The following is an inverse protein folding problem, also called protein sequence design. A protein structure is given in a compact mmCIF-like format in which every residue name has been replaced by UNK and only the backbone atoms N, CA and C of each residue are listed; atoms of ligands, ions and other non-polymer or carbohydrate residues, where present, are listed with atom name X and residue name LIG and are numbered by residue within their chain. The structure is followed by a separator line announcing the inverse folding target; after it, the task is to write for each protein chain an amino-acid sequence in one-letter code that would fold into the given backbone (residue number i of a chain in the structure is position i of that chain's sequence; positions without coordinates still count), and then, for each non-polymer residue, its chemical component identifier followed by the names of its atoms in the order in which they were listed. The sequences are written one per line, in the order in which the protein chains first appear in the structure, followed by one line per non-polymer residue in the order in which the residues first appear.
data_IF_707692512332
#
_entry.id   IF_707692512332
#
_cell.length_a   1.000
_cell.length_b   1.000
_cell.length_c   1.000
_cell.angle_alpha   90.00
_cell.angle_beta   90.00
_cell.angle_gamma   90.00
#
_symmetry.space_group_name_H-M   'P 1'
#
loop_
_entity.id
_entity.type
_entity.pdbx_description
1 polymer ?
#
# COMPACT_ATOMS: atom_id res chain seq x y z
N UNK A 1 55.42 -43.82 45.96
CA UNK A 1 55.29 -42.17 44.83
C UNK A 1 54.32 -42.42 44.05
N UNK A 2 53.20 -41.40 44.57
CA UNK A 2 51.70 -41.78 43.58
C UNK A 2 51.53 -40.17 42.60
N UNK A 3 51.87 -40.41 41.63
CA UNK A 3 52.01 -39.08 40.49
C UNK A 3 50.08 -38.94 40.74
N UNK A 4 49.73 -37.35 40.53
CA UNK A 4 48.51 -37.46 40.82
C UNK A 4 47.22 -37.38 40.01
N UNK A 5 46.41 -38.02 40.34
CA UNK A 5 44.84 -38.51 39.38
C UNK A 5 44.84 -37.22 38.47
N UNK A 6 44.60 -36.46 38.67
CA UNK A 6 44.20 -35.08 38.21
C UNK A 6 44.57 -34.81 37.11
N UNK A 7 45.92 -35.33 36.18
CA UNK A 7 46.46 -34.37 35.01
C UNK A 7 46.21 -35.43 33.85
N UNK A 8 45.09 -36.60 34.23
CA UNK A 8 44.58 -37.29 33.11
C UNK A 8 43.20 -36.80 32.62
N UNK A 9 42.44 -36.79 33.73
CA UNK A 9 40.98 -35.62 33.52
C UNK A 9 41.37 -34.51 32.81
N UNK A 10 42.30 -34.01 32.59
CA UNK A 10 42.21 -32.80 31.50
C UNK A 10 41.94 -32.85 30.39
N UNK A 11 43.12 -34.13 29.75
CA UNK A 11 42.95 -34.43 28.92
C UNK A 11 42.40 -35.02 28.27
N UNK A 12 41.47 -35.94 29.13
CA UNK A 12 40.51 -36.50 28.41
C UNK A 12 38.70 -35.13 28.38
N UNK A 13 38.67 -34.53 28.85
CA UNK A 13 37.88 -33.63 28.68
C UNK A 13 38.38 -32.61 27.76
N UNK A 14 39.33 -31.86 27.45
CA UNK A 14 40.14 -31.53 26.34
C UNK A 14 39.57 -32.29 24.78
N UNK A 15 39.72 -33.67 24.94
CA UNK A 15 39.04 -34.20 23.67
C UNK A 15 37.59 -34.60 23.59
N UNK A 16 37.07 -34.51 24.33
CA UNK A 16 35.13 -34.51 24.34
C UNK A 16 35.27 -33.09 24.10
N UNK A 17 35.47 -32.28 24.71
CA UNK A 17 35.48 -30.50 24.08
C UNK A 17 35.36 -30.53 22.81
N UNK A 18 36.47 -30.86 22.30
CA UNK A 18 37.02 -30.58 20.64
C UNK A 18 36.35 -30.89 19.40
N UNK A 19 35.47 -32.62 20.17
CA UNK A 19 34.79 -33.74 19.33
C UNK A 19 33.62 -32.91 19.06
N UNK A 20 32.94 -32.74 20.05
CA UNK A 20 31.51 -32.08 20.55
C UNK A 20 31.23 -30.74 20.00
N UNK A 21 32.50 -29.70 19.45
CA UNK A 21 32.36 -28.47 18.86
C UNK A 21 32.61 -28.89 17.21
N UNK A 22 32.99 -29.91 16.87
CA UNK A 22 33.47 -30.46 15.29
C UNK A 22 32.10 -30.76 15.12
N UNK A 23 31.29 -31.35 15.79
CA UNK A 23 29.93 -32.13 15.37
C UNK A 23 28.97 -30.88 15.84
N UNK A 24 28.77 -29.87 16.80
CA UNK A 24 27.57 -28.96 16.26
C UNK A 24 27.93 -28.28 15.60
N UNK A 25 29.34 -27.66 14.74
CA UNK A 25 29.50 -27.04 13.28
C UNK A 25 29.19 -28.05 12.50
N UNK A 26 29.49 -28.76 12.29
CA UNK A 26 28.88 -29.70 11.16
C UNK A 26 27.28 -30.07 11.19
N UNK A 27 26.82 -30.16 12.36
CA UNK A 27 25.45 -30.23 12.01
C UNK A 27 24.58 -28.98 12.18
N UNK A 28 25.13 -27.93 12.66
CA UNK A 28 24.25 -26.10 11.89
C UNK A 28 24.26 -25.94 10.61
N UNK A 29 26.05 -26.27 10.02
CA UNK A 29 25.61 -26.11 8.30
C UNK A 29 24.96 -26.50 7.64
N UNK A 30 24.87 -28.70 8.31
CA UNK A 30 23.80 -29.45 7.49
C UNK A 30 22.19 -28.66 7.36
N UNK A 31 21.89 -27.94 8.61
CA UNK A 31 20.51 -28.02 9.18
C UNK A 31 20.01 -26.55 8.03
N UNK A 32 20.95 -25.69 7.48
CA UNK A 32 21.36 -24.63 7.04
C UNK A 32 20.96 -24.73 5.27
N UNK A 33 21.93 -25.42 5.42
CA UNK A 33 21.85 -26.59 3.99
C UNK A 33 20.47 -27.11 3.11
N UNK A 34 19.95 -27.90 4.46
CA UNK A 34 19.05 -28.35 4.43
C UNK A 34 17.43 -27.90 4.20
N UNK A 35 17.19 -26.77 4.90
CA UNK A 35 16.40 -25.86 5.10
C UNK A 35 16.28 -24.59 3.61
N UNK A 36 17.50 -24.42 3.46
CA UNK A 36 17.57 -23.96 1.52
C UNK A 36 16.82 -24.47 0.49
N UNK A 37 17.65 -26.00 0.83
CA UNK A 37 17.27 -26.93 -0.29
C UNK A 37 15.83 -27.67 -0.34
N UNK A 38 15.00 -27.64 1.08
CA UNK A 38 14.01 -27.67 0.86
C UNK A 38 12.95 -26.27 0.30
N UNK A 39 13.70 -25.51 0.71
CA UNK A 39 12.53 -24.07 0.39
C UNK A 39 12.65 -24.47 -1.19
N UNK A 40 13.52 -24.38 -1.64
CA UNK A 40 13.80 -24.16 -3.42
C UNK A 40 12.91 -25.45 -3.98
N UNK A 41 12.70 -26.23 -3.38
CA UNK A 41 12.45 -27.76 -4.07
C UNK A 41 10.56 -27.38 -3.95
N UNK A 42 10.04 -26.55 -2.39
CA UNK A 42 8.95 -26.48 -2.11
C UNK A 42 8.58 -25.04 -2.88
N UNK A 43 8.89 -23.97 -4.16
CA UNK A 43 9.08 -23.01 -4.67
C UNK A 43 8.99 -23.43 -6.31
N UNK A 44 10.00 -24.04 -6.46
CA UNK A 44 9.81 -24.74 -7.94
C UNK A 44 8.42 -26.18 -8.22
N UNK A 45 7.97 -26.36 -7.17
CA UNK A 45 6.58 -27.19 -7.13
C UNK A 45 5.50 -26.16 -7.08
N UNK A 46 5.37 -24.99 -6.75
CA UNK A 46 4.90 -24.05 -7.16
C UNK A 46 4.64 -23.28 -8.40
N UNK A 47 5.57 -23.07 -8.89
CA UNK A 47 5.87 -22.49 -10.01
C UNK A 47 5.24 -23.55 -11.38
N UNK A 48 5.26 -24.63 -11.20
CA UNK A 48 5.04 -25.88 -11.61
C UNK A 48 3.31 -26.18 -11.82
N UNK A 49 3.01 -26.09 -10.89
CA UNK A 49 1.43 -25.80 -10.07
C UNK A 49 1.04 -24.64 -11.18
N UNK A 50 1.69 -23.14 -11.10
CA UNK A 50 1.02 -22.23 -11.56
C UNK A 50 1.10 -22.13 -13.18
N UNK A 51 1.60 -23.27 -13.77
CA UNK A 51 1.61 -22.95 -14.92
C UNK A 51 -0.01 -23.36 -15.51
N UNK A 52 0.15 -22.85 -16.65
CA UNK A 52 -1.19 -22.85 -17.17
C UNK A 52 -2.71 -22.23 -16.28
N UNK A 53 -1.86 -21.89 -15.50
CA UNK A 53 -3.05 -20.84 -14.41
C UNK A 53 -3.71 -19.47 -15.08
N UNK A 54 -5.10 -19.14 -15.21
CA UNK A 54 -5.72 -17.67 -15.03
C UNK A 54 -5.52 -16.97 -13.87
N UNK A 55 -4.85 -15.95 -13.66
CA UNK A 55 -5.08 -15.65 -12.19
C UNK A 55 -5.94 -14.06 -12.36
N UNK A 56 -6.79 -14.17 -11.77
CA UNK A 56 -7.82 -13.38 -11.77
C UNK A 56 -7.68 -12.06 -10.74
N UNK A 57 -6.80 -10.72 -11.01
CA UNK A 57 -6.11 -9.67 -10.22
C UNK A 57 -7.25 -8.82 -10.19
N UNK A 58 -7.89 -8.62 -9.00
CA UNK A 58 -8.71 -7.72 -8.66
C UNK A 58 -7.98 -6.31 -8.00
N UNK A 59 -8.09 -5.39 -8.97
CA UNK A 59 -7.11 -3.85 -8.63
C UNK A 59 -7.81 -2.48 -8.92
N UNK A 60 -7.63 -1.56 -8.90
CA UNK A 60 -7.89 -0.03 -9.20
C UNK A 60 -7.50 0.04 -10.42
N UNK A 61 -8.57 0.28 -11.28
CA UNK A 61 -8.68 0.85 -12.69
C UNK A 61 -8.13 1.96 -13.40
N UNK A 62 -8.39 3.01 -12.05
CA UNK A 62 -8.13 4.23 -12.70
C UNK A 62 -7.33 5.05 -13.53
N UNK A 63 -6.38 4.42 -13.27
CA UNK A 63 -5.16 5.26 -13.72
C UNK A 63 -4.99 4.06 -14.97
N UNK A 64 -4.45 4.94 -16.16
CA UNK A 64 -4.15 4.11 -17.24
C UNK A 64 -2.64 3.91 -17.29
N UNK A 65 -1.21 4.56 -16.50
CA UNK A 65 0.27 4.15 -16.10
C UNK A 65 -0.03 3.03 -15.51
N UNK A 66 -1.29 2.76 -14.13
CA UNK A 66 -1.36 1.56 -14.21
C UNK A 66 -1.68 0.23 -14.43
N UNK A 67 -2.97 0.70 -15.56
CA UNK A 67 -3.65 -0.37 -16.43
C UNK A 67 -2.26 -0.61 -17.28
N UNK A 68 -1.50 -0.25 -18.23
CA UNK A 68 -0.18 -0.34 -18.82
C UNK A 68 0.93 -0.79 -18.10
N UNK A 69 0.83 -0.68 -16.93
CA UNK A 69 2.03 -1.91 -16.31
C UNK A 69 2.02 -2.99 -16.28
N UNK A 70 0.33 -3.62 -15.03
CA UNK A 70 -0.32 -4.51 -15.49
C UNK A 70 -0.47 -5.42 -16.60
N UNK A 71 -0.55 -4.57 -17.79
CA UNK A 71 -0.61 -5.45 -18.91
C UNK A 71 1.05 -5.61 -19.29
N UNK A 72 2.41 -5.26 -19.27
CA UNK A 72 3.82 -5.74 -19.26
C UNK A 72 3.38 -6.86 -18.36
N UNK A 73 3.30 -6.52 -16.90
CA UNK A 73 3.50 -8.07 -16.05
C UNK A 73 2.90 -9.24 -16.74
N UNK A 74 1.95 -8.93 -17.31
CA UNK A 74 0.92 -9.82 -17.92
C UNK A 74 1.70 -11.18 -18.95
N UNK A 75 2.24 -9.76 -19.96
CA UNK A 75 3.15 -10.54 -20.62
C UNK A 75 4.41 -11.59 -20.03
N UNK A 76 4.68 -10.67 -19.19
CA UNK A 76 6.22 -11.33 -18.86
C UNK A 76 5.94 -12.21 -17.64
N UNK A 77 4.36 -12.92 -17.03
CA UNK A 77 4.21 -14.03 -16.67
C UNK A 77 3.52 -14.97 -17.23
N UNK A 78 2.99 -14.46 -18.05
CA UNK A 78 2.50 -15.47 -19.48
C UNK A 78 4.20 -15.91 -20.13
N UNK A 79 4.75 -15.41 -20.25
CA UNK A 79 6.21 -15.68 -20.83
C UNK A 79 7.23 -16.44 -20.58
N UNK A 80 7.64 -15.97 -18.94
CA UNK A 80 8.79 -16.60 -17.92
C UNK A 80 8.11 -17.89 -17.22
N UNK A 81 6.58 -17.70 -17.25
CA UNK A 81 5.91 -19.01 -15.78
C UNK A 81 4.61 -19.74 -16.70
N UNK A 82 4.50 -18.96 -17.82
CA UNK A 82 3.31 -19.91 -18.26
C UNK A 82 1.79 -19.25 -18.15
N UNK A 83 1.98 -18.10 -16.37
CA UNK A 83 0.56 -17.48 -15.75
C UNK A 83 0.01 -16.89 -16.61
N UNK A 84 -1.35 -16.43 -16.90
CA UNK A 84 -2.20 -15.60 -17.34
C UNK A 84 -2.98 -14.71 -16.93
N UNK A 85 -2.45 -13.87 -16.38
CA UNK A 85 -2.93 -12.42 -16.07
C UNK A 85 -4.02 -11.64 -15.98
N UNK A 86 -5.32 -11.56 -15.12
CA UNK A 86 -6.20 -10.98 -15.88
C UNK A 86 -6.74 -9.98 -15.02
N UNK A 87 -6.09 -9.03 -15.07
CA UNK A 87 -6.57 -7.32 -14.78
C UNK A 87 -8.10 -7.54 -14.72
N UNK A 88 -8.34 -7.75 -13.61
CA UNK A 88 -10.30 -6.85 -13.09
C UNK A 88 -10.47 -6.11 -12.41
N UNK A 89 -10.60 -4.46 -13.21
CA UNK A 89 -10.83 -3.60 -12.83
C UNK A 89 -11.93 -3.07 -11.78
N UNK A 90 -11.54 -2.39 -10.64
CA UNK A 90 -12.76 -2.03 -10.01
C UNK A 90 -12.55 -0.80 -9.52
N UNK A 91 -13.56 0.38 -9.15
CA UNK A 91 -13.49 1.11 -8.99
C UNK A 91 -12.99 1.55 -7.34
N UNK A 92 -13.93 0.62 -6.24
CA UNK A 92 -13.23 0.33 -4.91
C UNK A 92 -13.00 -1.06 -5.00
N UNK A 93 -11.73 -0.94 -4.22
CA UNK A 93 -11.82 -2.49 -3.40
C UNK A 93 -12.80 -2.80 -2.62
N UNK A 94 -13.19 -2.13 -1.63
CA UNK A 94 -14.75 -2.88 -0.92
C UNK A 94 -15.40 -3.64 -1.90
N UNK A 95 -16.02 -3.45 -3.27
CA UNK A 95 -16.54 -4.20 -4.33
C UNK A 95 -16.64 -5.74 -3.96
N UNK A 96 -14.91 -5.86 -3.83
CA UNK A 96 -14.65 -7.04 -4.08
C UNK A 96 -14.57 -7.52 -2.72
N UNK A 97 -13.96 -7.08 -1.85
CA UNK A 97 -14.32 -7.95 -0.28
C UNK A 97 -15.75 -8.05 -0.25
N UNK A 98 -16.87 -7.31 -0.60
CA UNK A 98 -18.12 -7.57 -0.40
C UNK A 98 -18.39 -9.11 -0.76
N UNK A 99 -17.86 -9.18 -2.39
CA UNK A 99 -18.07 -10.25 -2.59
C UNK A 99 -17.62 -11.83 -2.59
N UNK A 100 -16.17 -11.34 -1.89
CA UNK A 100 -16.06 -12.21 -0.83
C UNK A 100 -16.42 -12.85 0.49
N UNK A 101 -17.08 -11.81 0.64
CA UNK A 101 -17.95 -12.20 1.90
C UNK A 101 -19.42 -12.95 1.21
N UNK A 102 -19.51 -12.01 0.43
CA UNK A 102 -20.68 -13.29 -0.12
C UNK A 102 -20.55 -14.91 -0.56
N UNK A 103 -19.90 -14.85 -1.16
CA UNK A 103 -18.86 -16.49 -1.30
C UNK A 103 -18.72 -16.91 -0.48
N UNK A 104 -18.24 -16.49 0.82
CA UNK A 104 -18.13 -17.46 2.60
C UNK A 104 -19.31 -17.46 2.54
N UNK A 105 -20.11 -16.76 2.58
CA UNK A 105 -21.82 -16.97 3.22
C UNK A 105 -22.55 -17.94 2.61
N UNK A 106 -22.20 -18.24 1.12
CA UNK A 106 -22.25 -19.22 0.12
C UNK A 106 -21.71 -20.70 0.23
N UNK A 107 -20.70 -20.68 0.99
CA UNK A 107 -20.36 -21.84 1.45
C UNK A 107 -19.48 -22.10 0.37
N UNK A 108 -18.51 -21.16 -0.43
CA UNK A 108 -18.09 -21.29 -1.83
C UNK A 108 -15.96 -21.65 -1.36
N UNK A 109 -15.90 -22.42 -0.81
CA UNK A 109 -14.27 -22.29 0.14
C UNK A 109 -13.14 -23.06 -1.02
N UNK A 110 -13.76 -22.95 -2.41
CA UNK A 110 -12.73 -23.38 -3.01
C UNK A 110 -13.48 -22.65 -4.86
N UNK A 111 -12.51 -22.13 -5.61
CA UNK A 111 -12.77 -22.33 -6.80
C UNK A 111 -13.45 -20.90 -7.04
N UNK A 112 -12.93 -20.03 -6.05
CA UNK A 112 -12.87 -18.74 -5.83
C UNK A 112 -13.29 -17.83 -7.37
N UNK A 113 -13.98 -16.66 -6.90
CA UNK A 113 -13.64 -15.66 -8.58
C UNK A 113 -12.82 -14.39 -8.18
N UNK A 114 -11.76 -14.89 -7.48
CA UNK A 114 -10.68 -14.00 -6.92
C UNK A 114 -9.66 -14.35 -6.37
N UNK A 115 -8.10 -14.39 -7.18
CA UNK A 115 -6.96 -15.12 -7.11
C UNK A 115 -5.97 -14.26 -6.11
N UNK A 116 -6.42 -12.96 -6.73
CA UNK A 116 -5.41 -11.66 -6.08
C UNK A 116 -6.25 -10.29 -6.01
N UNK A 117 -5.62 -9.63 -4.53
CA UNK A 117 -6.61 -8.03 -4.37
C UNK A 117 -5.44 -7.33 -4.37
N UNK A 118 -5.50 -6.33 -4.59
CA UNK A 118 -5.02 -4.82 -4.23
C UNK A 118 -5.75 -4.31 -3.55
N UNK A 119 -5.09 -4.57 -1.84
CA UNK A 119 -5.87 -4.10 -0.69
C UNK A 119 -5.05 -3.00 0.55
N UNK A 120 -5.61 -2.52 1.67
CA UNK A 120 -5.03 -1.67 2.18
C UNK A 120 -6.40 -1.42 3.39
N UNK A 121 -5.59 -1.14 4.55
CA UNK A 121 -6.38 -0.64 5.52
C UNK A 121 -7.72 -1.74 5.89
N UNK A 122 -9.06 -0.94 6.44
CA UNK A 122 -10.27 -1.30 6.57
C UNK A 122 -10.63 -2.60 5.16
N UNK A 123 -10.01 -2.62 4.57
CA UNK A 123 -10.07 -3.97 3.63
C UNK A 123 -10.11 -5.25 4.06
N UNK A 124 -8.08 -4.75 4.41
CA UNK A 124 -7.67 -5.64 4.48
C UNK A 124 -7.82 -6.56 6.14
N UNK A 125 -8.26 -5.77 6.80
CA UNK A 125 -8.88 -6.00 8.51
C UNK A 125 -10.23 -6.31 8.40
N UNK A 126 -11.50 -5.86 7.33
CA UNK A 126 -12.51 -6.82 6.89
C UNK A 126 -12.20 -7.94 6.47
N UNK A 127 -11.15 -8.43 5.58
CA UNK A 127 -10.42 -9.77 5.45
C UNK A 127 -10.39 -10.67 6.48
N UNK A 128 -9.69 -10.53 6.94
CA UNK A 128 -8.70 -10.47 7.67
C UNK A 128 -9.31 -11.38 9.13
N UNK A 129 -10.47 -10.36 9.84
CA UNK A 129 -11.78 -10.76 10.62
C UNK A 129 -12.83 -11.69 10.45
N UNK A 130 -12.56 -11.82 8.74
CA UNK A 130 -13.65 -12.63 8.33
C UNK A 130 -13.05 -14.26 7.77
N UNK A 131 -12.24 -14.61 7.89
CA UNK A 131 -11.06 -15.12 7.48
C UNK A 131 -11.43 -15.44 6.24
N UNK A 132 -10.85 -14.35 5.64
CA UNK A 132 -10.91 -14.42 3.86
C UNK A 132 -10.02 -14.27 3.12
N UNK A 133 -8.83 -14.88 4.04
CA UNK A 133 -6.89 -14.39 3.50
C UNK A 133 -6.57 -15.81 3.60
N UNK A 134 -6.06 -16.11 2.24
CA UNK A 134 -4.95 -17.17 2.57
C UNK A 134 -3.56 -16.90 3.05
N UNK A 135 -3.21 -17.49 3.90
CA UNK A 135 -1.33 -17.33 4.32
C UNK A 135 -1.08 -17.78 5.50
N UNK A 136 -0.35 -17.84 6.46
CA UNK A 136 0.91 -16.87 5.74
C UNK A 136 1.59 -17.24 4.51
N UNK A 137 1.96 -16.24 3.93
CA UNK A 137 2.63 -16.91 2.58
C UNK A 137 3.98 -15.70 2.47
N UNK A 138 3.91 -15.13 2.74
CA UNK A 138 4.91 -13.40 2.46
C UNK A 138 6.52 -14.09 2.14
N UNK A 139 6.99 -14.55 3.57
CA UNK A 139 8.30 -15.18 3.66
C UNK A 139 9.01 -16.55 3.00
N UNK A 140 7.60 -16.84 2.02
CA UNK A 140 8.16 -18.25 1.03
C UNK A 140 8.30 -17.80 -0.17
N UNK A 141 8.20 -16.45 -0.19
CA UNK A 141 8.31 -15.98 -1.78
C UNK A 141 10.18 -15.93 -1.82
N UNK A 142 10.68 -15.98 -2.81
CA UNK A 142 12.06 -15.78 -3.02
C UNK A 142 12.46 -14.40 -3.11
N UNK A 143 11.33 -13.79 -3.55
CA UNK A 143 11.98 -12.41 -3.86
C UNK A 143 11.59 -11.44 -2.54
N UNK A 144 11.02 -11.76 -1.50
CA UNK A 144 11.02 -11.30 -0.09
C UNK A 144 12.03 -10.87 0.37
N UNK A 145 13.28 -11.45 0.46
CA UNK A 145 14.74 -11.27 0.41
C UNK A 145 15.49 -9.66 -0.10
N UNK A 146 14.51 -9.08 -0.95
CA UNK A 146 14.61 -7.64 -1.18
C UNK A 146 13.51 -6.99 -1.10
N UNK A 147 13.05 -7.14 0.03
CA UNK A 147 12.32 -6.45 0.48
C UNK A 147 12.87 -5.37 1.46
N UNK A 148 12.66 -4.09 2.03
CA UNK A 148 13.39 -3.73 2.83
C UNK A 148 12.29 -3.24 4.13
N UNK A 149 13.13 -4.08 5.33
CA UNK A 149 12.56 -4.41 6.38
C UNK A 149 12.36 -2.82 7.02
N UNK A 150 13.27 -1.76 6.86
CA UNK A 150 12.80 -0.86 7.77
C UNK A 150 12.11 -0.32 7.75
N UNK A 151 10.68 -0.36 6.34
CA UNK A 151 9.34 -0.12 6.05
C UNK A 151 8.91 -0.61 7.15
N UNK A 152 7.51 -0.10 7.44
CA UNK A 152 6.39 -0.52 8.27
C UNK A 152 5.62 -1.59 7.36
N UNK A 153 6.14 -2.81 7.46
CA UNK A 153 5.39 -3.75 6.15
C UNK A 153 4.81 -4.89 6.85
N UNK A 154 5.24 -4.65 8.46
CA UNK A 154 4.46 -5.87 9.42
C UNK A 154 3.19 -5.17 9.61
N UNK A 155 2.71 -3.98 9.58
CA UNK A 155 1.53 -3.13 9.81
C UNK A 155 0.77 -3.03 8.07
N UNK A 156 -0.75 -2.93 8.49
CA UNK A 156 -0.96 -2.36 7.63
C UNK A 156 -2.20 -1.12 8.36
N UNK A 157 -2.20 0.34 8.31
CA UNK A 157 -3.24 0.69 8.91
C UNK A 157 -3.22 0.92 10.52
N UNK A 158 -2.22 0.62 11.33
CA UNK A 158 -1.98 -0.37 12.45
C UNK A 158 -2.43 -1.87 12.77
N UNK A 159 -3.15 -2.19 11.72
CA UNK A 159 -3.67 -3.72 12.09
C UNK A 159 -2.33 -4.73 11.62
N UNK A 160 -1.76 -5.93 12.33
CA UNK A 160 -0.82 -6.71 11.52
C UNK A 160 -0.90 -7.58 10.59
N UNK A 161 -0.10 -7.23 9.55
CA UNK A 161 0.09 -8.31 8.54
C UNK A 161 -0.25 -9.92 8.53
N UNK A 162 0.59 -10.24 9.73
CA UNK A 162 0.67 -11.48 10.08
C UNK A 162 1.47 -12.47 8.76
N UNK A 163 2.09 -12.08 7.88
CA UNK A 163 2.53 -12.82 6.32
C UNK A 163 1.34 -13.10 5.33
N UNK A 164 -0.06 -12.16 5.87
CA UNK A 164 -1.08 -12.75 4.67
C UNK A 164 -1.52 -11.87 4.10
N UNK A 165 -0.45 -10.77 3.38
CA UNK A 165 -0.30 -9.65 2.51
C UNK A 165 0.89 -9.46 1.97
N UNK A 166 1.24 -9.65 1.02
CA UNK A 166 2.41 -8.75 0.49
C UNK A 166 2.66 -7.39 0.39
N UNK A 167 3.77 -6.75 0.75
CA UNK A 167 4.07 -4.86 0.38
C UNK A 167 4.33 -4.98 -1.19
N UNK A 168 3.23 -4.32 -1.50
CA UNK A 168 4.10 -3.87 -2.98
C UNK A 168 4.48 -2.18 -3.26
N UNK A 169 3.89 -1.33 -2.81
CA UNK A 169 4.50 0.07 -3.00
C UNK A 169 4.12 0.83 -1.62
N UNK A 170 4.59 1.80 -1.97
CA UNK A 170 4.42 3.31 -1.04
C UNK A 170 3.54 4.43 -1.42
N UNK A 171 2.64 4.41 -0.73
CA UNK A 171 1.45 5.68 -0.89
C UNK A 171 1.66 6.60 -0.21
N UNK A 172 1.60 8.15 -0.51
CA UNK A 172 1.35 9.31 -0.31
C UNK A 172 0.42 10.45 -0.67
N UNK A 173 -0.54 10.96 0.50
CA UNK A 173 -1.21 12.01 0.03
C UNK A 173 -0.50 13.11 -0.07
N UNK A 174 -0.36 13.45 -1.45
CA UNK A 174 0.23 15.03 -1.62
C UNK A 174 -0.92 15.55 -2.67
N UNK A 175 -0.36 16.99 -2.80
CA UNK A 175 -1.40 18.09 -3.50
C UNK A 175 -0.37 18.22 -5.05
N UNK A 176 -1.08 18.78 -5.71
CA UNK A 176 -0.65 18.82 -7.19
C UNK A 176 -1.07 20.59 -7.24
N UNK A 177 -0.10 21.08 -8.37
CA UNK A 177 -0.32 22.57 -8.27
C UNK A 177 0.47 23.09 -9.96
N UNK A 178 -0.06 24.16 -10.55
CA UNK A 178 0.78 24.56 -11.44
C UNK A 178 0.93 25.76 -10.76
N UNK A 179 2.75 25.98 -11.01
CA UNK A 179 3.78 27.08 -10.55
C UNK A 179 3.09 28.30 -11.20
N UNK A 180 3.10 28.43 -12.01
CA UNK A 180 2.78 29.65 -13.25
C UNK A 180 1.31 29.99 -12.69
N UNK A 181 0.28 29.37 -12.62
CA UNK A 181 -1.26 29.74 -11.51
C UNK A 181 -0.77 29.99 -10.16
N UNK A 182 -0.33 29.38 -9.90
CA UNK A 182 -0.12 28.96 -8.42
C UNK A 182 1.26 28.87 -7.86
N UNK A 183 1.77 29.83 -7.84
CA UNK A 183 3.58 30.18 -7.08
C UNK A 183 3.59 29.63 -5.59
N UNK A 184 2.68 30.20 -4.64
CA UNK A 184 3.45 29.40 -3.35
C UNK A 184 1.75 29.19 -2.66
N UNK A 185 1.67 27.79 -3.14
CA UNK A 185 0.55 26.52 -2.44
C UNK A 185 0.52 26.48 -1.31
N UNK A 186 -0.54 26.46 -0.05
CA UNK A 186 -0.92 26.48 0.70
C UNK A 186 -0.14 26.03 1.60
N UNK A 187 0.94 25.52 2.52
CA UNK A 187 1.56 24.34 3.69
C UNK A 187 0.79 23.95 4.74
N UNK A 188 -0.11 24.46 4.50
CA UNK A 188 -1.49 23.71 5.48
C UNK A 188 -2.83 24.13 5.37
N UNK A 189 -3.31 23.43 6.25
CA UNK A 189 -4.99 23.38 5.72
C UNK A 189 -5.63 24.60 6.51
N UNK A 190 -4.82 25.54 7.40
CA UNK A 190 -5.43 26.70 7.59
C UNK A 190 -5.02 27.69 7.08
N UNK A 191 -3.91 27.62 5.87
CA UNK A 191 -4.01 28.37 4.62
C UNK A 191 -4.69 28.06 3.86
N UNK A 192 -5.08 26.49 3.68
CA UNK A 192 -5.88 26.33 2.48
C UNK A 192 -7.10 27.03 2.60
N UNK A 193 -7.38 27.02 3.91
CA UNK A 193 -8.80 27.62 4.18
C UNK A 193 -8.89 29.24 3.91
N UNK A 194 -7.86 29.67 3.93
CA UNK A 194 -7.65 30.67 3.49
C UNK A 194 -7.35 31.34 2.39
N UNK A 195 -7.01 30.34 1.36
CA UNK A 195 -6.72 30.86 0.07
C UNK A 195 -8.38 30.33 -0.40
N UNK A 196 -8.85 29.42 -0.01
CA UNK A 196 -10.15 29.24 -0.02
C UNK A 196 -11.54 30.36 -0.31
N UNK A 197 -10.92 31.07 0.86
CA UNK A 197 -11.95 32.27 1.46
C UNK A 197 -11.16 33.08 0.71
N UNK A 198 -9.68 33.47 -0.06
CA UNK A 198 -9.51 34.63 -0.86
C UNK A 198 -10.11 34.47 -2.15
N UNK A 199 -10.02 32.91 -2.81
CA UNK A 199 -10.16 32.64 -3.91
C UNK A 199 -11.07 31.43 -3.86
N UNK A 200 -12.42 32.16 -4.09
CA UNK A 200 -13.64 30.88 -3.85
C UNK A 200 -13.80 30.24 -5.27
N UNK A 201 -14.31 29.11 -5.16
CA UNK A 201 -14.46 27.99 -6.44
C UNK A 201 -13.57 26.99 -6.91
N UNK A 202 -12.14 27.31 -5.65
CA UNK A 202 -10.90 26.56 -6.43
C UNK A 202 -10.15 25.76 -5.62
N UNK A 203 -10.71 25.13 -4.92
CA UNK A 203 -10.53 24.02 -4.06
C UNK A 203 -11.05 23.17 -3.98
N UNK A 204 -11.25 21.58 -4.00
CA UNK A 204 -11.99 20.72 -3.85
C UNK A 204 -11.57 19.72 -3.41
N UNK A 205 -11.97 18.56 -2.43
CA UNK A 205 -11.71 17.17 -2.75
C UNK A 205 -12.56 16.40 -3.77
N UNK A 206 -12.43 14.55 -3.48
CA UNK A 206 -13.29 13.42 -4.10
C UNK A 206 -14.18 13.80 -2.65
N UNK A 207 -15.18 13.17 -2.72
CA UNK A 207 -16.17 12.86 -1.87
C UNK A 207 -16.15 11.88 -1.59
N UNK A 208 -15.75 11.36 -0.60
CA UNK A 208 -15.98 10.57 1.12
C UNK A 208 -17.11 9.10 0.36
N UNK A 209 -17.15 8.19 0.43
CA UNK A 209 -15.72 7.57 0.90
C UNK A 209 -15.02 6.84 -0.65
N UNK A 210 -14.72 7.95 -1.24
CA UNK A 210 -13.46 7.61 -2.09
C UNK A 210 -12.29 7.81 -1.49
N UNK A 211 -11.66 7.24 -1.81
CA UNK A 211 -10.05 7.03 -0.83
C UNK A 211 -9.69 8.12 -0.50
N UNK A 212 -9.56 8.86 -1.79
CA UNK A 212 -8.45 9.77 -1.95
C UNK A 212 -9.44 11.41 -0.91
N UNK A 213 -10.68 11.17 -1.07
CA UNK A 213 -11.48 11.84 0.03
C UNK A 213 -11.66 12.10 1.32
N UNK A 214 -11.68 10.63 1.64
CA UNK A 214 -11.37 9.95 2.94
C UNK A 214 -9.78 10.06 3.77
N UNK A 215 -8.80 9.90 2.35
CA UNK A 215 -7.47 10.24 3.27
C UNK A 215 -7.35 11.90 3.37
N UNK A 216 -8.13 12.49 2.38
CA UNK A 216 -7.83 14.18 2.72
C UNK A 216 -8.45 14.48 4.24
N UNK A 217 -9.65 14.16 4.05
CA UNK A 217 -10.41 14.18 5.85
C UNK A 217 -9.63 13.79 6.77
N UNK A 218 -8.76 12.26 6.86
CA UNK A 218 -8.06 11.87 7.87
C UNK A 218 -7.04 12.84 8.25
N UNK A 219 -5.97 13.31 6.82
CA UNK A 219 -4.61 14.48 7.13
C UNK A 219 -5.29 15.60 7.60
N UNK A 220 -6.41 15.82 7.59
CA UNK A 220 -7.42 17.45 7.97
C UNK A 220 -7.31 17.11 9.40
N UNK A 221 -8.20 15.94 9.77
CA UNK A 221 -8.01 15.82 11.65
C UNK A 221 -7.18 15.71 12.12
N UNK A 222 -6.10 14.91 11.56
CA UNK A 222 -4.62 15.00 12.11
C UNK A 222 -3.75 16.39 12.17
N UNK A 223 -3.92 16.95 11.78
CA UNK A 223 -3.07 18.69 11.25
C UNK A 223 -4.46 19.38 12.64
N UNK A 224 -5.58 19.18 12.42
CA UNK A 224 -6.56 19.71 13.22
C UNK A 224 -6.39 19.84 14.69
N UNK A 225 -5.78 18.49 15.23
CA UNK A 225 -5.72 17.92 16.79
C UNK A 225 -4.21 17.70 16.69
N UNK A 226 -3.56 18.08 16.34
CA UNK A 226 -1.75 18.16 16.22
C UNK A 226 -1.76 16.43 16.46
N UNK A 227 -1.90 15.72 15.59
CA UNK A 227 -2.23 14.42 15.96
C UNK A 227 -2.42 13.69 16.91
N UNK A 228 -3.54 13.73 17.48
CA UNK A 228 -3.68 13.83 18.86
C UNK A 228 -3.76 11.92 19.12
N UNK A 229 -3.14 11.66 20.21
CA UNK A 229 -2.50 9.51 20.47
C UNK A 229 -4.29 8.80 20.34
N UNK A 230 -5.77 9.48 20.38
CA UNK A 230 -6.64 9.27 20.45
C UNK A 230 -6.77 8.31 18.65
N UNK A 231 -6.28 8.92 18.11
CA UNK A 231 -6.48 8.67 16.11
C UNK A 231 -5.66 7.04 16.32
N UNK A 232 -4.90 6.61 17.15
CA UNK A 232 -4.19 5.44 17.22
C UNK A 232 -4.49 4.48 17.90
N UNK A 233 -6.01 4.36 18.35
CA UNK A 233 -6.37 3.88 19.06
C UNK A 233 -7.93 3.37 18.34
N UNK A 234 -8.73 2.86 18.23
CA UNK A 234 -10.06 2.01 18.30
C UNK A 234 -10.65 3.36 18.39
N UNK A 235 -11.66 3.83 17.42
CA UNK A 235 -12.55 4.73 17.87
C UNK A 235 -13.55 4.46 18.43
N UNK A 236 -14.44 5.40 19.65
CA UNK A 236 -15.37 4.92 21.01
C UNK A 236 -16.66 6.09 20.42
N UNK A 237 -17.43 6.04 21.16
CA UNK A 237 -18.83 7.09 20.57
C UNK A 237 -18.36 7.97 21.44
N UNK A 238 -17.48 7.90 22.79
CA UNK A 238 -17.23 9.01 23.86
C UNK A 238 -16.58 9.68 23.07
N UNK A 239 -15.54 9.32 22.29
CA UNK A 239 -14.38 10.24 21.90
C UNK A 239 -14.61 10.95 20.79
N UNK A 240 -15.13 10.11 19.90
CA UNK A 240 -15.26 10.57 18.27
C UNK A 240 -15.77 12.45 18.27
N UNK A 241 -16.53 12.50 18.99
CA UNK A 241 -17.48 13.83 18.77
C UNK A 241 -16.78 15.26 19.09
N UNK A 242 -15.97 14.68 20.13
CA UNK A 242 -14.69 15.70 21.13
C UNK A 242 -13.25 15.86 20.00
N UNK A 243 -12.85 14.39 19.57
CA UNK A 243 -11.65 14.95 18.47
C UNK A 243 -11.95 14.95 17.34
N UNK A 244 -13.26 14.91 16.83
CA UNK A 244 -13.80 15.32 15.17
C UNK A 244 -14.43 16.77 14.97
N UNK A 245 -14.53 17.11 16.13
CA UNK A 245 -15.00 18.93 16.61
C UNK A 245 -14.37 19.84 15.58
N UNK A 246 -13.56 19.89 15.94
CA UNK A 246 -12.54 20.98 14.65
C UNK A 246 -12.52 20.31 13.03
N UNK A 247 -12.10 19.26 12.82
CA UNK A 247 -12.56 19.02 11.35
C UNK A 247 -13.76 19.42 10.68
N UNK A 248 -14.80 19.07 11.79
CA UNK A 248 -16.43 19.40 10.96
C UNK A 248 -16.51 21.07 11.28
N UNK A 249 -16.13 21.62 12.01
CA UNK A 249 -15.83 23.10 11.89
C UNK A 249 -15.28 23.96 10.75
N UNK A 250 -14.18 23.30 10.52
CA UNK A 250 -13.31 23.34 9.29
C UNK A 250 -14.16 22.97 7.94
N UNK A 251 -14.01 21.91 7.55
CA UNK A 251 -15.45 21.37 6.34
C UNK A 251 -16.57 22.44 6.53
N UNK A 252 -17.74 22.52 7.55
CA UNK A 252 -18.23 23.51 7.56
C UNK A 252 -18.23 25.19 6.85
N UNK A 253 -17.28 25.54 6.98
CA UNK A 253 -16.41 27.42 6.68
C UNK A 253 -15.06 26.65 5.21
N UNK A 254 -15.22 25.65 4.88
CA UNK A 254 -14.43 25.32 3.52
C UNK A 254 -15.79 25.24 2.74
N UNK A 255 -16.46 24.10 2.47
CA UNK A 255 -17.71 24.15 1.71
C UNK A 255 -18.27 25.10 1.20
N UNK A 256 -18.37 26.17 1.71
CA UNK A 256 -19.29 27.40 1.35
C UNK A 256 -18.39 28.21 0.35
N UNK A 257 -17.04 27.77 0.25
CA UNK A 257 -16.00 28.85 -0.81
C UNK A 257 -15.72 27.46 -1.71
N UNK A 258 -15.44 26.20 -1.22
CA UNK A 258 -15.27 25.18 -2.16
C UNK A 258 -15.50 25.21 -3.50
N UNK A 259 -14.82 24.63 -4.74
CA UNK A 259 -15.98 24.27 -5.94
C UNK A 259 -16.96 23.93 -6.13
N UNK A 260 -17.91 24.76 -6.87
CA UNK A 260 -19.58 24.57 -6.79
C UNK A 260 -19.91 24.70 -5.62
N UNK A 261 -19.28 25.45 -4.77
CA UNK A 261 -20.31 26.07 -3.00
C UNK A 261 -19.79 24.64 -2.34
N UNK A 262 -19.14 23.70 -2.54
CA UNK A 262 -18.99 22.44 -1.76
C UNK A 262 -20.64 21.56 -1.84
N UNK A 263 -21.37 21.66 -3.14
CA UNK A 263 -22.18 20.32 -3.49
C UNK A 263 -21.86 19.62 -4.38
N UNK A 264 -21.19 20.00 -5.30
CA UNK A 264 -20.38 18.86 -5.93
C UNK A 264 -19.01 18.43 -5.58
N UNK A 265 -17.94 17.61 -5.90
CA UNK A 265 -17.04 17.38 -5.49
C UNK A 265 -16.17 15.89 -6.93
N UNK A 266 -14.65 16.09 -7.53
CA UNK A 266 -14.36 15.36 -8.05
C UNK A 266 -14.98 13.61 -7.69
N UNK A 267 -15.12 13.13 -8.35
CA UNK A 267 -14.92 11.30 -8.72
C UNK A 267 -13.87 11.08 -8.22
N UNK A 268 -13.03 11.29 -8.08
CA UNK A 268 -11.50 10.79 -7.79
C UNK A 268 -10.21 11.63 -7.91
N UNK A 269 -9.38 10.84 -8.31
CA UNK A 269 -8.02 11.61 -8.30
C UNK A 269 -7.45 12.19 -9.93
N UNK A 270 -8.37 11.21 -10.55
CA UNK A 270 -7.98 11.12 -11.98
C UNK A 270 -9.01 12.48 -12.25
N UNK A 271 -10.19 12.92 -11.97
CA UNK A 271 -11.11 13.94 -12.55
C UNK A 271 -10.41 14.95 -11.99
N UNK A 272 -9.84 15.32 -10.18
CA UNK A 272 -9.07 15.92 -9.69
C UNK A 272 -8.08 16.58 -10.49
N UNK A 273 -7.28 15.63 -11.22
CA UNK A 273 -6.20 16.32 -12.07
C UNK A 273 -6.52 16.68 -13.36
N UNK A 274 -7.65 16.38 -13.78
CA UNK A 274 -8.14 17.37 -14.95
C UNK A 274 -9.13 18.04 -14.81
N UNK A 275 -9.39 18.72 -13.60
CA UNK A 275 -10.21 19.72 -13.25
C UNK A 275 -9.00 20.72 -13.00
N UNK A 276 -7.62 20.41 -12.95
CA UNK A 276 -6.47 21.05 -12.39
C UNK A 276 -5.63 21.85 -13.75
N UNK A 277 -5.96 20.45 -14.88
CA UNK A 277 -5.20 20.78 -15.81
C UNK A 277 -6.21 22.04 -16.75
N UNK A 278 -7.54 21.59 -16.91
CA UNK A 278 -8.86 22.56 -17.19
C UNK A 278 -8.59 24.07 -16.86
N UNK A 279 -8.16 24.19 -15.39
CA UNK A 279 -7.81 25.25 -14.78
C UNK A 279 -9.31 25.71 -13.38
N UNK A 280 -9.69 24.78 -13.82
CA UNK A 280 -11.12 24.60 -13.00
C UNK A 280 -10.93 24.66 -11.19
N UNK A 281 -9.60 24.04 -10.89
CA UNK A 281 -9.34 24.02 -9.74
C UNK A 281 -7.37 24.32 -9.77
N UNK A 282 -7.29 24.61 -8.65
CA UNK A 282 -5.36 25.47 -8.12
C UNK A 282 -4.97 24.12 -7.91
N UNK A 283 -5.56 23.04 -7.07
CA UNK A 283 -5.05 21.86 -6.37
C UNK A 283 -5.73 21.13 -6.86
N UNK A 284 -4.98 19.67 -7.32
CA UNK A 284 -5.40 18.45 -7.19
C UNK A 284 -4.95 17.66 -5.96
N UNK A 285 -5.42 16.45 -5.84
CA UNK A 285 -4.73 15.39 -4.68
C UNK A 285 -4.58 14.19 -5.22
N UNK A 286 -3.59 13.11 -4.90
CA UNK A 286 -2.84 12.40 -5.68
C UNK A 286 -2.40 11.45 -4.17
N UNK A 287 -2.58 9.64 -4.45
CA UNK A 287 -1.83 9.09 -3.31
C UNK A 287 -0.14 8.77 -3.89
N UNK A 288 -0.28 8.91 -5.47
CA UNK A 288 1.40 8.87 -5.99
C UNK A 288 2.20 10.04 -6.05
N UNK A 289 3.42 10.48 -5.37
CA UNK A 289 3.70 11.77 -4.79
C UNK A 289 4.78 11.78 -6.30
N UNK A 290 5.14 10.82 -7.26
CA UNK A 290 5.50 10.67 -8.20
C UNK A 290 4.54 10.95 -10.02
N UNK A 291 3.67 10.96 -9.55
CA UNK A 291 2.30 10.71 -10.69
C UNK A 291 2.49 11.83 -11.42
N UNK A 292 2.69 13.10 -10.99
CA UNK A 292 3.19 14.39 -12.19
C UNK A 292 4.33 14.18 -12.89
N UNK A 293 5.05 13.24 -13.29
CA UNK A 293 5.84 13.22 -13.85
C UNK A 293 5.74 12.23 -15.60
N UNK A 294 4.77 11.25 -14.88
CA UNK A 294 3.89 10.20 -15.69
C UNK A 294 2.93 11.26 -16.70
N UNK A 295 2.57 11.58 -16.06
CA UNK A 295 1.49 12.81 -17.04
C UNK A 295 1.93 13.54 -17.28
N UNK A 296 2.84 14.80 -17.08
CA UNK A 296 3.90 15.33 -17.88
C UNK A 296 4.38 14.50 -19.28
N UNK A 297 5.03 13.47 -18.99
CA UNK A 297 5.50 12.90 -20.19
C UNK A 297 4.30 12.23 -21.05
N UNK A 298 3.23 11.80 -20.81
CA UNK A 298 1.91 11.60 -21.44
C UNK A 298 1.36 13.14 -22.32
N UNK A 299 1.73 14.65 -21.90
CA UNK A 299 1.05 15.45 -22.20
C UNK A 299 -0.04 15.87 -21.39
N UNK A 300 -0.52 15.09 -20.49
CA UNK A 300 -1.61 15.30 -19.36
C UNK A 300 -1.42 16.13 -18.53
N UNK A 301 -0.37 16.57 -18.33
CA UNK A 301 0.37 18.19 -17.35
C UNK A 301 0.91 19.36 -17.60
N UNK A 302 1.19 20.17 -17.72
CA UNK A 302 2.44 20.97 -17.97
C UNK A 302 3.76 21.06 -17.00
N UNK A 303 4.68 20.96 -17.72
CA UNK A 303 5.75 20.82 -16.92
C UNK A 303 6.17 21.72 -15.45
N UNK A 304 5.10 22.88 -15.66
CA UNK A 304 5.38 23.79 -14.47
C UNK A 304 4.53 22.93 -13.21
N UNK A 305 4.08 22.18 -13.46
CA UNK A 305 3.26 21.12 -12.58
C UNK A 305 4.13 20.34 -11.54
N UNK A 306 3.90 21.09 -10.25
CA UNK A 306 4.82 19.67 -9.35
C UNK A 306 3.50 19.48 -8.38
N UNK A 307 4.19 18.63 -7.53
CA UNK A 307 3.62 17.72 -6.55
C UNK A 307 4.06 18.46 -5.21
N UNK A 308 3.40 18.74 -3.94
CA UNK A 308 4.00 19.09 -2.46
C UNK A 308 3.03 18.14 -1.58
N UNK A 309 3.62 18.16 -0.47
CA UNK A 309 3.13 17.59 0.94
C UNK A 309 3.20 19.28 2.08
N UNK A 310 2.23 18.95 2.62
CA UNK A 310 2.20 19.81 3.32
C UNK A 310 3.15 20.07 4.57
N UNK A 311 3.68 21.33 5.21
CA UNK A 311 4.47 20.90 6.42
C UNK A 311 4.38 20.04 7.62
N UNK A 312 3.10 19.91 7.85
CA UNK A 312 3.07 18.89 8.56
C UNK A 312 2.99 16.82 8.58
N UNK A 313 3.42 17.15 6.93
CA UNK A 313 3.79 15.60 6.55
C UNK A 313 2.66 14.98 5.38
N UNK A 314 3.10 14.25 5.15
CA UNK A 314 1.96 13.79 3.64
C UNK A 314 1.91 12.29 4.62
N UNK A 315 0.26 11.68 4.62
CA UNK A 315 -0.26 10.72 4.90
C UNK A 315 -0.27 9.88 4.17
N UNK A 316 0.64 8.63 4.84
CA UNK A 316 1.19 7.55 4.37
C UNK A 316 1.28 6.12 4.42
N UNK A 317 0.81 5.18 3.71
CA UNK A 317 0.65 4.03 3.91
C UNK A 317 1.35 2.87 3.07
N UNK A 318 1.51 1.71 3.25
CA UNK A 318 1.79 0.59 2.17
C UNK A 318 0.74 0.13 1.40
N UNK A 319 0.87 -0.10 0.54
CA UNK A 319 -0.08 -0.89 0.10
C UNK A 319 -0.03 -2.31 -0.51
N UNK A 320 -0.62 -3.38 -0.23
CA UNK A 320 -0.37 -4.77 -0.16
C UNK A 320 -1.00 -5.59 -1.57
N UNK A 321 -0.69 -6.91 -1.56
CA UNK A 321 -0.96 -7.75 -2.46
C UNK A 321 -1.48 -8.87 -1.57
N UNK A 322 -2.83 -9.25 -1.29
CA UNK A 322 -3.28 -10.34 -0.77
C UNK A 322 -4.12 -11.44 -1.92
N UNK A 323 -4.11 -12.69 -0.91
CA UNK A 323 -4.66 -14.10 -1.86
C UNK A 323 -6.23 -14.43 -1.31
N UNK A 324 -7.41 -14.34 -1.83
CA UNK A 324 -8.48 -15.16 -1.32
C UNK A 324 -8.02 -16.25 -0.59
N UNK A 325 -8.67 -17.06 0.44
CA UNK A 325 -8.79 -18.14 1.32
C UNK A 325 -8.99 -19.12 0.19
N UNK A 326 -9.78 -18.98 -1.04
CA UNK A 326 -10.73 -19.64 -1.50
C UNK A 326 -10.33 -19.54 -3.12
N UNK A 327 -9.17 -18.75 -3.34
CA UNK A 327 -8.42 -18.38 -5.06
C UNK A 327 -8.23 -19.91 -5.51
N UNK A 328 -8.89 -19.72 -6.67
CA UNK A 328 -9.04 -20.59 -7.81
C UNK A 328 -7.16 -21.15 -8.25
N UNK A 329 -6.61 -20.10 -8.49
CA UNK A 329 -5.26 -20.35 -9.30
C UNK A 329 -4.06 -19.45 -7.89
N UNK A 330 -4.06 -20.33 -6.99
CA UNK A 330 -3.23 -19.93 -5.83
C UNK A 330 -2.17 -20.28 -5.95
N UNK A 331 -1.41 -20.88 -6.29
CA UNK A 331 -0.05 -21.30 -7.01
C UNK A 331 0.38 -19.95 -8.22
N UNK A 332 -0.21 -19.94 -8.87
CA UNK A 332 0.08 -18.66 -10.28
C UNK A 332 -0.45 -17.36 -9.39
N UNK A 333 -1.19 -16.89 -8.55
CA UNK A 333 -1.54 -16.31 -7.39
C UNK A 333 -0.04 -16.04 -7.10
N UNK A 334 0.35 -16.79 -5.30
CA UNK A 334 1.64 -16.66 -5.84
C UNK A 334 3.01 -16.25 -6.30
N UNK A 335 3.02 -17.15 -7.44
CA UNK A 335 4.15 -16.35 -8.76
C UNK A 335 3.77 -15.11 -8.98
N UNK A 336 2.69 -14.84 -9.32
CA UNK A 336 2.40 -13.23 -9.88
C UNK A 336 3.16 -12.60 -8.54
N UNK A 337 2.73 -12.35 -7.10
CA UNK A 337 3.27 -11.47 -6.33
C UNK A 337 4.55 -11.78 -6.20
N UNK A 338 4.93 -12.94 -5.86
CA UNK A 338 6.51 -13.25 -6.33
C UNK A 338 7.18 -12.14 -7.51
N UNK A 339 6.70 -11.86 -8.60
CA UNK A 339 6.85 -11.52 -9.45
C UNK A 339 7.33 -9.93 -9.71
N UNK A 340 5.92 -9.61 -9.08
CA UNK A 340 5.60 -8.40 -8.98
C UNK A 340 6.51 -7.92 -7.98
N UNK A 341 6.82 -8.63 -6.80
CA UNK A 341 8.43 -8.09 -6.06
C UNK A 341 9.65 -8.24 -6.57
N UNK A 342 9.84 -8.50 -7.70
CA UNK A 342 11.71 -9.07 -8.15
C UNK A 342 12.18 -7.41 -8.23
N UNK A 343 13.32 -7.14 -8.92
CA UNK A 343 13.69 -6.16 -9.05
C UNK A 343 13.70 -5.53 -10.12
N UNK A 344 13.41 -6.34 -10.96
CA UNK A 344 12.58 -6.10 -12.22
C UNK A 344 11.38 -5.15 -12.45
N UNK A 345 10.73 -5.96 -11.53
CA UNK A 345 8.98 -5.45 -12.10
C UNK A 345 8.88 -3.67 -10.63
N UNK A 346 9.99 -4.23 -10.00
CA UNK A 346 10.02 -2.94 -9.09
C UNK A 346 10.36 -1.64 -9.48
N UNK A 347 11.11 -1.83 -9.98
CA UNK A 347 12.04 -0.70 -10.78
C UNK A 347 11.41 0.12 -11.47
N UNK A 348 10.24 -1.48 -12.74
CA UNK A 348 9.93 -0.85 -13.80
C UNK A 348 8.37 0.00 -13.16
N UNK A 349 8.08 -0.68 -12.14
CA UNK A 349 7.12 0.38 -11.42
C UNK A 349 7.06 1.38 -11.07
N UNK A 350 8.64 1.69 -10.44
CA UNK A 350 8.98 3.12 -9.88
C UNK A 350 9.95 4.19 -10.83
N UNK A 351 9.70 3.43 -12.37
CA UNK A 351 10.14 4.73 -13.47
C UNK A 351 9.04 5.44 -13.79
N UNK A 352 9.43 6.73 -13.40
CA UNK A 352 9.01 7.93 -13.37
C UNK A 352 7.54 8.44 -14.37
N UNK A 353 8.81 7.93 -15.75
CA UNK A 353 7.85 7.56 -17.23
C UNK A 353 6.84 6.91 -17.13
N UNK A 354 6.68 5.91 -16.42
CA UNK A 354 5.57 4.08 -16.31
C UNK A 354 4.40 4.72 -15.02
N UNK A 355 4.89 4.65 -14.07
CA UNK A 355 3.95 4.98 -13.20
C UNK A 355 4.68 5.46 -11.94
N UNK A 356 6.12 5.91 -11.25
CA UNK A 356 6.45 6.45 -10.78
C UNK A 356 6.13 6.09 -8.86
N UNK A 357 5.61 4.75 -8.70
CA UNK A 357 5.12 4.39 -7.31
C UNK A 357 6.62 3.66 -7.07
N UNK A 358 6.55 4.75 -5.57
CA UNK A 358 7.53 4.23 -5.03
C UNK A 358 7.64 2.52 -4.27
N UNK A 359 9.07 2.01 -4.34
CA UNK A 359 9.28 0.17 -4.28
C UNK A 359 9.28 0.33 -2.46
N UNK A 360 8.80 -1.03 -2.49
CA UNK A 360 8.88 -1.32 -0.86
C UNK A 360 10.58 -2.38 -1.22
N UNK A 361 11.07 -2.58 -1.97
CA UNK A 361 12.65 -2.97 -2.17
C UNK A 361 13.58 -1.86 -1.66
N UNK A 362 14.61 -2.56 -0.85
CA UNK A 362 16.09 -1.78 -0.77
C UNK A 362 16.10 -1.25 -2.02
N UNK A 363 16.63 0.19 -1.75
CA UNK A 363 16.87 1.00 -2.80
C UNK A 363 18.36 0.33 -3.72
N UNK A 364 19.62 -0.64 -3.60
CA UNK A 364 20.43 -0.87 -4.22
C UNK A 364 19.95 -2.25 -5.13
N UNK A 365 18.62 -2.70 -5.01
CA UNK A 365 18.08 -3.86 -6.15
C UNK A 365 17.43 -2.75 -6.96
N UNK A 366 16.98 -1.72 -7.00
CA UNK A 366 16.15 -1.04 -7.82
C UNK A 366 17.04 -0.12 -9.42
N UNK A 367 17.12 -0.23 -10.31
CA UNK A 367 17.18 0.48 -11.18
C UNK A 367 16.59 1.57 -11.77
N UNK A 368 17.46 2.46 -12.71
CA UNK A 368 16.60 3.47 -13.45
C UNK A 368 16.27 4.72 -12.32
N UNK A 369 15.09 5.36 -13.15
CA UNK A 369 14.71 6.28 -12.07
C UNK A 369 13.78 5.53 -10.57
N UNK A 370 13.90 4.34 -10.60
CA UNK A 370 12.59 4.11 -9.63
C UNK A 370 14.06 4.25 -8.23
N UNK A 371 15.33 5.29 -8.69
CA UNK A 371 15.96 4.74 -7.24
C UNK A 371 16.13 6.50 -6.61
N UNK A 372 14.74 7.11 -7.59
CA UNK A 372 14.69 8.81 -7.34
C UNK A 372 13.38 8.92 -7.16
N UNK A 373 12.78 8.24 -6.69
CA UNK A 373 11.07 8.27 -6.67
C UNK A 373 11.30 9.38 -5.40
N UNK A 374 10.54 10.41 -5.42
CA UNK A 374 10.23 11.77 -4.55
C UNK A 374 9.35 10.68 -3.46
N UNK A 375 10.03 11.04 -2.23
CA UNK A 375 9.22 10.81 -0.95
C UNK A 375 8.98 12.04 -0.57
N UNK A 376 7.73 12.09 0.87
CA UNK A 376 7.86 12.87 1.73
C UNK A 376 8.14 12.65 3.05
N UNK A 377 7.72 13.94 4.15
CA UNK A 377 7.29 13.28 5.46
C UNK A 377 5.97 12.47 5.57
N UNK A 378 7.11 11.38 6.33
CA UNK A 378 5.04 10.46 6.25
C UNK A 378 4.51 10.78 7.69
N UNK A 379 3.01 10.67 7.68
CA UNK A 379 2.17 10.73 8.55
C UNK A 379 1.32 9.57 8.75
N UNK A 380 1.60 8.74 9.75
CA UNK A 380 0.78 7.71 10.08
C UNK A 380 -0.63 7.47 9.71
N UNK A 381 -1.34 6.20 9.37
CA UNK A 381 -2.86 6.15 9.67
C UNK A 381 -3.54 6.10 10.69
N UNK A 382 -4.47 7.10 10.94
CA UNK A 382 -5.42 6.34 11.90
C UNK A 382 -5.92 5.04 11.75
N UNK A 383 -6.23 5.09 13.53
CA UNK A 383 -6.57 3.05 13.64
C UNK A 383 -7.58 2.89 12.54
N UNK A 384 -8.21 1.84 11.73
CA UNK A 384 -8.60 1.49 10.19
C UNK A 384 -10.16 2.11 10.96
N UNK A 385 -10.72 1.68 12.38
CA UNK A 385 -12.14 1.89 12.85
C UNK A 385 -12.62 3.46 12.98
N UNK A 386 -11.75 4.04 13.11
CA UNK A 386 -11.83 5.40 11.92
C UNK A 386 -12.16 6.00 11.23
N UNK A 387 -11.97 5.38 10.02
CA UNK A 387 -12.57 5.79 8.45
C UNK A 387 -13.87 5.43 8.21
N UNK A 388 -14.78 4.49 8.74
CA UNK A 388 -15.96 4.19 8.57
C UNK A 388 -16.41 5.25 9.06
N UNK A 389 -15.93 5.79 10.30
CA UNK A 389 -16.83 6.66 11.19
C UNK A 389 -16.61 8.25 10.97
N UNK A 390 -15.35 8.52 10.00
CA UNK A 390 -15.63 9.60 9.45
C UNK A 390 -16.55 10.02 7.92
N UNK A 391 -16.09 8.72 7.45
CA UNK A 391 -17.16 8.41 6.08
C UNK A 391 -18.01 8.81 6.43
N UNK A 392 -19.45 7.87 7.18
CA UNK A 392 -20.62 7.87 7.96
C UNK A 392 -21.11 9.28 8.51
N UNK A 393 -20.43 10.02 9.39
CA UNK A 393 -20.61 11.03 9.82
C UNK A 393 -20.55 12.20 8.80
N UNK A 394 -19.34 12.29 7.64
CA UNK A 394 -19.58 13.28 6.65
C UNK A 394 -20.64 12.57 5.34
N UNK A 395 -21.36 11.76 5.05
CA UNK A 395 -22.45 11.56 4.45
C UNK A 395 -23.64 11.83 4.95
N UNK A 396 -23.59 11.66 6.46
CA UNK A 396 -24.56 12.66 7.12
C UNK A 396 -25.14 13.44 7.64
N UNK A 397 -23.66 14.73 7.19
CA UNK A 397 -23.20 16.27 7.38
C UNK A 397 -23.69 17.12 5.67
N UNK A 398 -23.61 16.23 4.95
CA UNK A 398 -22.72 16.63 3.66
C UNK A 398 -23.35 15.55 2.61
N UNK A 399 -23.79 14.73 2.32
CA UNK A 399 -23.79 13.79 1.70
C UNK A 399 -25.36 13.76 0.43
N UNK A 400 -25.99 14.66 0.82
CA UNK A 400 -27.35 15.26 0.56
C UNK A 400 -27.23 16.33 -0.85
#
# INVERSE_FOLDING_TARGET
MLLPVHYQMEKFMNKIVSTLGIMATVAYSATIYADEATSTDSWNQIEQQAEGETVYFHAWGGSQEINRYLQWAGKKLQNDYGVTLKHVKVTDIAETTTRLLAEKAAGKNTEGSVDIVWINGENFRSMKDNALLFGPFTESLPNWKYVDKSLPIDVDFSEPTEGLEAPWGVGQLVFIHDQETLHNPPQSFSEMLSYAQAFPNRLSYPRPPEFHGTSFIKSLLIELTNNNPALAQPVSEDNFQEVTAPLWAYLDKFHKVAWRGGKQFPAGTSESIQLLDDGQLDLAITFNPNSVYSAQASGRLAETTKAYALESGALSNIHFLAIPWNANANAGAQVTINFLLSPEAQSRKGDLNIWGDPSVLSSKYLTGSAKNTQQFKSIDEPHPSWQNALEKEWLKRYGN
#
